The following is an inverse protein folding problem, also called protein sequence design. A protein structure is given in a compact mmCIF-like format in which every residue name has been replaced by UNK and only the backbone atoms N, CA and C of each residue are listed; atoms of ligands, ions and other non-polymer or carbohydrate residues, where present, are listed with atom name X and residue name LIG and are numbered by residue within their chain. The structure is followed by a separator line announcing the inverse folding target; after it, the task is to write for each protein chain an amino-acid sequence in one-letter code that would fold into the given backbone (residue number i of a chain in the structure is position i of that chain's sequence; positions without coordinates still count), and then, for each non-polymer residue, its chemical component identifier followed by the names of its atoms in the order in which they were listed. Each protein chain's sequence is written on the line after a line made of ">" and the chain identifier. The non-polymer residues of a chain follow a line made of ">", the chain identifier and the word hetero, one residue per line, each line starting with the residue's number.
data_IF_125949916656
#
_entry.id   IF_125949916656
#
_cell.length_a   1.000
_cell.length_b   1.000
_cell.length_c   1.000
_cell.angle_alpha   90.00
_cell.angle_beta   90.00
_cell.angle_gamma   90.00
#
_symmetry.space_group_name_H-M   'P 1'
#
loop_
_entity.id
_entity.type
_entity.pdbx_description
1 polymer ?
#
# COMPACT_ATOMS: atom_id res chain seq x y z
N UNK A 1 11.68 11.67 42.32
CA UNK A 1 11.55 10.86 41.44
C UNK A 1 10.42 10.78 40.46
N UNK A 2 11.14 11.53 39.22
CA UNK A 2 9.71 11.97 38.30
C UNK A 2 9.41 10.72 37.36
N UNK A 3 7.82 10.43 37.53
CA UNK A 3 7.68 9.20 36.72
C UNK A 3 7.05 9.80 35.23
N UNK A 4 7.61 9.53 34.10
CA UNK A 4 7.06 10.31 32.54
C UNK A 4 5.86 10.56 32.17
N UNK A 5 5.29 11.57 31.83
CA UNK A 5 4.24 12.44 31.31
C UNK A 5 4.39 11.12 29.69
N UNK A 6 3.01 10.74 29.21
CA UNK A 6 2.54 10.49 27.59
C UNK A 6 1.18 10.61 27.67
N UNK A 7 0.64 11.79 27.44
CA UNK A 7 -0.24 11.82 26.63
C UNK A 7 -0.71 12.66 25.33
N UNK A 8 -0.66 11.81 24.10
CA UNK A 8 -1.15 12.59 22.74
C UNK A 8 -1.72 11.62 22.28
N UNK A 9 -3.08 11.44 21.92
CA UNK A 9 -4.26 12.16 21.33
C UNK A 9 -4.69 10.69 20.04
N UNK A 10 -5.95 10.80 20.34
CA UNK A 10 -6.78 9.31 19.78
C UNK A 10 -6.89 9.89 18.10
N UNK A 11 -7.25 9.08 17.08
CA UNK A 11 -8.42 8.35 16.45
C UNK A 11 -8.46 6.96 16.19
N UNK A 12 -8.81 5.95 16.56
CA UNK A 12 -10.15 5.97 16.14
C UNK A 12 -10.15 4.97 14.51
N UNK A 13 -10.44 3.75 14.49
CA UNK A 13 -11.63 2.79 14.44
C UNK A 13 -11.33 1.95 13.77
N UNK A 14 -12.04 0.39 14.51
CA UNK A 14 -12.60 -0.31 13.45
C UNK A 14 -11.64 -1.80 13.65
N UNK A 15 -11.77 -2.80 14.71
CA UNK A 15 -11.52 -4.24 14.48
C UNK A 15 -13.02 -4.55 13.02
N UNK A 16 -12.63 -5.03 12.17
CA UNK A 16 -13.55 -5.92 11.43
C UNK A 16 -12.58 -7.04 10.63
N UNK A 17 -12.98 -8.23 10.73
CA UNK A 17 -13.19 -9.43 9.98
C UNK A 17 -11.99 -9.75 9.38
N UNK A 18 -11.60 -10.82 9.79
CA UNK A 18 -10.95 -12.06 8.94
C UNK A 18 -12.23 -12.80 8.61
N UNK A 19 -12.92 -12.92 7.19
CA UNK A 19 -13.72 -13.91 6.79
C UNK A 19 -12.39 -14.88 6.65
N UNK A 20 -13.00 -16.27 6.78
CA UNK A 20 -12.33 -17.47 6.54
C UNK A 20 -11.67 -17.94 4.95
N UNK A 21 -10.87 -17.66 5.37
CA UNK A 21 -9.86 -17.44 3.91
C UNK A 21 -8.39 -17.43 3.76
N UNK A 22 -7.69 -17.72 4.89
CA UNK A 22 -6.16 -17.46 5.49
C UNK A 22 -5.44 -18.47 4.25
N UNK A 23 -5.02 -18.22 3.30
CA UNK A 23 -4.23 -19.33 2.26
C UNK A 23 -3.07 -18.34 2.85
N UNK A 24 -2.27 -18.17 4.10
CA UNK A 24 -0.82 -18.52 4.20
C UNK A 24 0.46 -19.72 4.61
N UNK A 25 -0.19 -20.45 2.98
CA UNK A 25 1.46 -20.82 2.72
C UNK A 25 2.33 -20.05 2.24
N UNK A 26 3.38 -20.07 2.78
CA UNK A 26 5.04 -19.82 1.87
C UNK A 26 5.34 -18.51 2.49
N UNK A 27 6.38 -18.07 3.26
CA UNK A 27 7.20 -16.50 3.50
C UNK A 27 7.13 -15.85 2.52
N UNK A 28 5.99 -15.24 2.30
CA UNK A 28 5.74 -13.89 1.36
C UNK A 28 6.22 -12.84 1.32
N UNK A 29 7.54 -12.47 1.02
CA UNK A 29 7.78 -10.93 1.04
C UNK A 29 6.05 -9.77 0.02
N UNK A 30 6.51 -8.74 0.90
CA UNK A 30 5.67 -8.26 0.27
C UNK A 30 5.60 -7.71 -1.75
N UNK A 31 6.96 -7.67 -1.74
CA UNK A 31 7.49 -7.46 -3.17
C UNK A 31 6.85 -8.76 -3.78
N UNK A 32 6.76 -9.88 -3.59
CA UNK A 32 6.06 -10.99 -4.97
C UNK A 32 4.60 -10.78 -4.56
N UNK A 33 3.91 -10.44 -3.40
CA UNK A 33 2.67 -10.00 -3.55
C UNK A 33 2.31 -8.87 -4.38
N UNK A 34 2.99 -7.81 -4.59
CA UNK A 34 2.83 -6.68 -5.41
C UNK A 34 2.80 -7.29 -6.85
N UNK A 35 3.47 -8.40 -7.47
CA UNK A 35 3.55 -9.32 -8.36
C UNK A 35 2.37 -9.48 -9.34
N UNK A 36 1.99 -10.41 -7.78
CA UNK A 36 0.95 -11.73 -8.16
C UNK A 36 -0.68 -10.36 -8.41
N UNK A 37 -0.30 -9.92 -7.29
CA UNK A 37 -1.49 -8.91 -7.48
C UNK A 37 -1.60 -7.99 -8.49
N UNK A 38 -0.64 -7.68 -9.07
CA UNK A 38 -0.84 -6.55 -10.71
C UNK A 38 -1.27 -7.43 -11.53
N UNK A 39 -0.54 -8.60 -11.46
CA UNK A 39 -0.70 -9.51 -12.71
C UNK A 39 -3.04 -10.38 -12.91
N UNK A 40 -2.86 -10.45 -11.70
CA UNK A 40 -4.50 -10.61 -11.22
C UNK A 40 -4.64 -9.14 -11.76
N UNK A 41 -5.04 -7.99 -11.34
CA UNK A 41 -5.65 -6.58 -11.77
C UNK A 41 -5.87 -6.55 -13.04
N UNK A 42 -4.92 -7.14 -13.62
CA UNK A 42 -4.81 -7.39 -15.44
C UNK A 42 -3.65 -6.01 -15.65
N UNK A 43 -2.97 -5.92 -14.82
CA UNK A 43 -1.63 -4.51 -15.23
C UNK A 43 -0.84 -5.29 -15.79
N UNK A 44 -0.69 -5.60 -17.08
CA UNK A 44 0.48 -5.92 -18.08
C UNK A 44 1.83 -5.48 -17.82
N UNK A 45 1.30 -3.87 -17.61
CA UNK A 45 3.03 -3.45 -17.83
C UNK A 45 4.15 -3.54 -16.26
N UNK A 46 4.92 -3.89 -16.67
CA UNK A 46 6.16 -4.05 -16.00
C UNK A 46 6.73 -3.02 -15.11
N UNK A 47 6.32 -2.19 -15.08
CA UNK A 47 6.70 -0.54 -14.12
C UNK A 47 5.43 -0.57 -13.42
N UNK A 48 3.90 -1.28 -13.24
CA UNK A 48 3.20 -1.15 -12.22
C UNK A 48 4.16 -1.96 -11.04
N UNK A 49 4.19 -2.91 -11.34
CA UNK A 49 5.06 -3.95 -10.60
C UNK A 49 6.37 -3.61 -9.96
N UNK A 50 7.18 -3.12 -10.48
CA UNK A 50 8.63 -2.09 -10.40
C UNK A 50 8.06 -1.05 -9.42
N UNK A 51 7.38 0.02 -9.62
CA UNK A 51 6.74 0.83 -8.61
C UNK A 51 6.19 0.52 -7.32
N UNK A 52 4.97 -0.37 -7.61
CA UNK A 52 4.70 -1.06 -6.32
C UNK A 52 5.51 -2.18 -5.79
N UNK A 53 6.27 -2.49 -5.85
CA UNK A 53 7.81 -3.19 -5.62
C UNK A 53 8.80 -2.17 -4.78
N UNK A 54 9.09 -1.19 -5.47
CA UNK A 54 9.93 0.20 -4.85
C UNK A 54 9.26 0.38 -3.63
N UNK A 55 8.10 0.38 -3.58
CA UNK A 55 7.31 1.34 -2.66
C UNK A 55 7.32 0.17 -1.56
N UNK A 56 6.85 -0.68 -1.96
CA UNK A 56 6.68 -1.75 -0.81
C UNK A 56 7.98 -1.76 0.46
N UNK A 57 9.29 -1.45 -0.53
CA UNK A 57 10.75 -1.92 0.03
C UNK A 57 10.79 -0.75 0.78
N UNK A 58 10.37 0.43 0.21
CA UNK A 58 10.83 1.68 0.86
C UNK A 58 9.81 2.07 2.17
N UNK A 59 9.05 1.65 2.02
CA UNK A 59 7.68 1.30 3.55
C UNK A 59 8.36 0.88 4.02
N UNK A 60 8.93 -0.42 4.11
CA UNK A 60 9.80 -1.47 4.78
C UNK A 60 10.53 -0.47 5.65
N UNK A 61 11.43 -0.08 5.30
CA UNK A 61 12.62 0.92 5.08
C UNK A 61 12.31 1.84 5.95
N UNK A 62 11.46 2.55 5.61
CA UNK A 62 10.55 4.15 6.75
C UNK A 62 10.02 3.71 7.84
N UNK A 63 9.24 2.13 7.78
CA UNK A 63 9.37 1.85 8.41
C UNK A 63 7.45 2.84 9.09
N UNK A 64 6.85 3.33 8.38
CA UNK A 64 5.69 4.07 8.37
C UNK A 64 4.32 2.99 8.66
N UNK A 65 4.69 2.05 8.35
CA UNK A 65 3.93 0.70 7.79
C UNK A 65 4.32 -0.50 8.57
N UNK A 66 5.35 -0.29 9.31
CA UNK A 66 6.36 -1.33 10.51
C UNK A 66 4.86 -1.56 11.33
N UNK A 67 4.57 -3.38 11.17
CA UNK A 67 3.36 -3.99 12.67
C UNK A 67 2.23 -4.49 11.67
N UNK A 68 1.89 -3.87 10.38
CA UNK A 68 0.56 -3.95 9.20
C UNK A 68 1.31 -5.09 8.28
N UNK A 69 0.11 -6.22 8.34
CA UNK A 69 0.76 -7.61 7.65
C UNK A 69 1.36 -7.20 6.12
N UNK A 70 1.86 -7.58 5.23
CA UNK A 70 2.28 -7.33 4.29
C UNK A 70 1.30 -7.80 2.99
N UNK A 71 0.69 -8.13 2.96
CA UNK A 71 -0.72 -7.65 2.31
C UNK A 71 -1.28 -6.47 1.88
N UNK A 72 -1.73 -5.98 3.11
CA UNK A 72 -2.48 -4.69 3.19
C UNK A 72 -1.11 -3.73 2.88
N UNK A 73 0.02 -3.76 2.67
CA UNK A 73 1.23 -2.96 2.71
C UNK A 73 1.05 -3.08 0.99
N UNK A 74 1.18 -4.05 0.13
CA UNK A 74 1.19 -4.32 -0.98
C UNK A 74 -0.13 -3.99 -1.79
N UNK A 75 -0.97 -4.20 -0.81
CA UNK A 75 -2.48 -3.62 -1.68
C UNK A 75 -2.57 -2.20 -1.72
N UNK A 76 -1.94 -1.31 -0.37
CA UNK A 76 -1.98 0.06 -0.75
C UNK A 76 -1.06 0.75 -1.41
N UNK A 77 0.29 -0.19 -2.03
CA UNK A 77 1.17 0.14 -2.70
C UNK A 77 0.95 0.03 -4.30
N UNK A 78 -0.17 -0.45 -4.62
CA UNK A 78 -0.70 -0.94 -5.69
C UNK A 78 -1.60 -0.02 -6.37
N UNK A 79 -2.68 0.13 -5.11
CA UNK A 79 -3.36 1.37 -5.11
C UNK A 79 -2.79 2.35 -5.50
N UNK A 80 -1.49 2.41 -4.78
CA UNK A 80 -0.87 4.53 -5.00
C UNK A 80 -0.21 3.89 -6.34
N UNK A 81 0.56 3.04 -7.35
CA UNK A 81 1.48 2.93 -7.95
C UNK A 81 0.06 2.93 -9.50
N UNK A 82 -1.05 2.10 -8.75
CA UNK A 82 -1.98 2.27 -10.47
C UNK A 82 -2.61 3.83 -10.55
N UNK A 83 -3.01 4.89 -9.45
CA UNK A 83 -3.12 5.87 -9.64
C UNK A 83 -1.84 7.10 -10.11
N UNK A 84 -0.57 6.57 -9.85
CA UNK A 84 0.28 7.49 -9.96
C UNK A 84 0.50 6.90 -11.44
N UNK A 85 0.30 5.42 -12.42
CA UNK A 85 0.77 5.55 -13.55
C UNK A 85 -0.37 6.17 -14.28
N UNK A 86 -1.77 6.81 -14.12
CA UNK A 86 -2.83 6.82 -14.68
C UNK A 86 -4.13 5.65 -14.54
N UNK A 87 -4.24 4.82 -13.92
CA UNK A 87 -4.94 3.66 -13.96
C UNK A 87 -5.52 3.20 -12.92
N UNK A 88 -6.31 4.66 -12.10
CA UNK A 88 -6.55 4.27 -10.87
C UNK A 88 -7.30 2.99 -10.15
N UNK A 89 -7.11 1.72 -9.68
CA UNK A 89 -7.68 0.28 -9.65
C UNK A 89 -8.41 0.73 -8.50
N UNK A 90 -9.92 1.09 -7.85
CA UNK A 90 -11.03 0.68 -7.10
C UNK A 90 -10.04 -0.12 -5.87
N UNK A 91 -10.39 0.35 -4.55
CA UNK A 91 -10.16 -0.32 -3.41
C UNK A 91 -10.88 -1.98 -3.39
N UNK A 92 -11.96 -2.00 -3.63
CA UNK A 92 -12.86 -3.00 -4.23
C UNK A 92 -12.07 -4.07 -4.81
N UNK A 93 -11.46 -3.72 -6.09
CA UNK A 93 -11.13 -4.85 -7.11
C UNK A 93 -9.18 -5.36 -6.15
N UNK A 94 -9.00 -4.56 -5.34
CA UNK A 94 -7.64 -4.52 -5.18
C UNK A 94 -8.19 -5.77 -3.26
N UNK A 95 -9.56 -5.46 -3.13
CA UNK A 95 -9.69 -5.97 -1.76
C UNK A 95 -9.85 -7.41 -1.78
N UNK A 96 -10.75 -7.54 -3.30
CA UNK A 96 -10.48 -8.82 -3.62
C UNK A 96 -9.57 -9.60 -4.02
N UNK A 97 -8.70 -9.37 -4.63
CA UNK A 97 -7.31 -9.68 -4.75
C UNK A 97 -6.47 -10.34 -3.91
N UNK A 98 -5.91 -9.07 -2.96
CA UNK A 98 -5.10 -9.14 -2.02
C UNK A 98 -5.69 -9.63 -0.65
N UNK A 99 -7.38 -10.28 -0.54
CA UNK A 99 -8.03 -10.56 0.66
C UNK A 99 -8.24 -9.73 2.02
N UNK A 100 -7.67 -8.68 1.83
CA UNK A 100 -8.13 -7.47 2.88
C UNK A 100 -9.21 -6.86 2.71
N UNK A 101 -9.92 -6.07 3.51
CA UNK A 101 -10.96 -5.24 3.83
C UNK A 101 -10.87 -3.50 2.96
N UNK A 102 -11.58 -3.17 2.16
CA UNK A 102 -11.27 -2.14 1.51
C UNK A 102 -11.03 -0.51 2.94
N UNK A 103 -11.24 -1.16 3.95
CA UNK A 103 -10.99 0.29 4.74
C UNK A 103 -9.67 0.01 5.28
N UNK A 104 -8.97 -1.50 5.41
CA UNK A 104 -7.37 -1.68 5.82
C UNK A 104 -6.56 -0.99 4.86
N UNK A 105 -7.46 -0.81 3.12
CA UNK A 105 -6.42 -0.92 1.96
C UNK A 105 -6.64 0.94 2.59
N UNK A 106 -7.81 1.59 2.59
CA UNK A 106 -8.00 3.08 2.65
C UNK A 106 -7.07 3.40 3.74
N UNK A 107 -7.18 2.69 5.07
CA UNK A 107 -6.18 3.13 6.11
C UNK A 107 -4.65 3.39 5.62
N UNK A 108 -4.11 1.95 5.12
CA UNK A 108 -2.50 1.96 4.62
C UNK A 108 -2.07 2.84 3.75
N UNK A 109 -3.33 2.86 2.95
CA UNK A 109 -3.08 3.68 1.47
C UNK A 109 -2.68 5.40 2.16
N UNK A 110 -3.66 5.67 3.87
CA UNK A 110 -3.20 7.36 3.86
C UNK A 110 -1.89 7.38 4.86
N UNK A 111 -1.32 6.25 5.15
CA UNK A 111 -0.05 6.75 5.76
C UNK A 111 0.93 6.67 4.40
N UNK A 112 0.64 5.80 3.35
CA UNK A 112 1.79 5.85 2.23
C UNK A 112 1.42 7.19 1.50
N UNK A 113 0.28 7.86 1.55
CA UNK A 113 0.45 9.28 0.97
C UNK A 113 0.53 10.11 1.72
N UNK A 114 0.91 9.89 2.64
CA UNK A 114 1.18 10.96 3.64
C UNK A 114 3.03 10.89 3.00
N UNK A 115 4.01 10.53 3.47
CA UNK A 115 5.37 9.74 2.71
C UNK A 115 5.46 10.06 1.16
N UNK A 116 4.09 10.00 0.72
CA UNK A 116 4.56 9.71 -1.31
C UNK A 116 5.62 10.66 -1.51
N UNK A 117 5.48 11.93 -1.11
CA UNK A 117 6.97 13.05 -1.85
C UNK A 117 8.18 12.05 -1.20
N UNK A 118 8.18 11.46 -0.03
CA UNK A 118 9.53 10.62 -0.05
C UNK A 118 9.75 9.26 -0.47
N UNK A 119 8.59 8.60 -0.79
CA UNK A 119 8.51 7.11 -1.24
C UNK A 119 8.67 7.26 -2.51
N UNK A 120 8.26 8.01 -3.43
CA UNK A 120 8.11 7.90 -4.22
C UNK A 120 9.26 8.57 -4.81
N UNK A 121 9.95 7.92 -5.84
CA UNK A 121 11.08 8.47 -6.70
C UNK A 121 10.96 9.38 -7.82
N UNK A 122 11.60 10.56 -7.77
CA UNK A 122 11.62 11.46 -8.68
C UNK A 122 11.59 10.38 -10.48
N UNK A 123 12.59 9.14 -10.64
CA UNK A 123 12.79 8.84 -11.75
C UNK A 123 11.58 7.68 -12.27
N UNK A 124 10.87 7.61 -11.04
CA UNK A 124 9.17 6.84 -11.45
C UNK A 124 8.10 8.44 -12.33
N UNK A 125 8.38 9.13 -12.04
CA UNK A 125 7.35 10.51 -12.53
C UNK A 125 8.03 10.88 -13.74
N UNK A 126 9.46 10.95 -13.69
CA UNK A 126 10.41 11.71 -14.65
C UNK A 126 10.55 11.43 -16.20
N UNK A 127 9.62 9.92 -16.06
CA UNK A 127 10.05 9.46 -17.51
C UNK A 127 8.27 9.76 -18.42
N UNK A 128 7.35 10.56 -17.40
CA UNK A 128 6.34 11.15 -17.79
C UNK A 128 5.13 9.98 -17.99
N UNK A 129 5.57 9.24 -17.57
CA UNK A 129 4.52 7.91 -17.06
C UNK A 129 3.36 7.55 -15.81
N UNK A 130 4.03 8.43 -14.43
CA UNK A 130 3.87 9.15 -13.19
C UNK A 130 3.30 10.45 -13.39
N UNK A 131 1.71 10.21 -12.53
CA UNK A 131 1.36 11.79 -12.15
C UNK A 131 1.58 11.95 -10.53
N UNK A 132 1.76 12.54 -10.04
CA UNK A 132 1.59 12.79 -8.66
C UNK A 132 0.00 13.29 -8.25
N UNK A 133 -0.04 14.34 -9.10
CA UNK A 133 -1.60 15.06 -8.95
C UNK A 133 -2.51 13.90 -9.02
N UNK A 134 -2.23 13.03 -9.66
CA UNK A 134 -3.56 11.86 -9.98
C UNK A 134 -3.86 11.16 -9.00
N UNK A 135 -2.61 10.93 -7.60
CA UNK A 135 -3.52 10.45 -6.21
C UNK A 135 -4.48 10.95 -5.74
N UNK A 136 -5.74 9.75 -5.67
CA UNK A 136 -6.81 10.33 -4.93
C UNK A 136 -6.49 10.77 -3.71
N UNK A 137 -6.53 12.19 -3.15
CA UNK A 137 -6.68 12.74 -1.70
C UNK A 137 -8.35 11.58 -0.86
N UNK A 138 -7.50 11.06 -0.14
CA UNK A 138 -8.65 10.30 0.69
C UNK A 138 -9.70 10.68 1.55
#
# INVERSE_FOLDING_TARGET
>A
MPKPSKKATAEATGALAAPDGYQTTTSTNAKDLCTRYCSQLGLKSQQFVKISQGLAEKVSTVGDLAGRSPLSVAAACIYMASALLGKPKSAKEISQVAGVSDGTIRTAYKYLYADREKLIEPEWIADGKGKMDNLPVS
#
